data_IF_778505317569
#
_entry.id   IF_778505317569
#
_cell.length_a   1.000
_cell.length_b   1.000
_cell.length_c   1.000
_cell.angle_alpha   90.00
_cell.angle_beta   90.00
_cell.angle_gamma   90.00
#
_symmetry.space_group_name_H-M   'P 1'
#
loop_
_entity.id
_entity.type
_entity.pdbx_description
1 polymer ?
#
# COMPACT_ATOMS: atom_id res chain seq x y z
N UNK A 1 41.28 -21.05 63.61
CA UNK A 1 42.56 -21.45 63.85
C UNK A 1 43.27 -22.09 62.69
N UNK A 2 44.29 -20.99 62.46
CA UNK A 2 45.44 -21.88 61.75
C UNK A 2 45.18 -21.90 60.13
N UNK A 3 46.27 -21.89 59.37
CA UNK A 3 47.75 -21.32 59.77
C UNK A 3 47.88 -20.28 57.90
N UNK A 4 49.10 -19.57 58.04
CA UNK A 4 49.81 -18.90 57.11
C UNK A 4 50.42 -19.60 56.45
N UNK A 5 50.57 -19.63 54.96
CA UNK A 5 51.85 -20.11 54.45
C UNK A 5 51.89 -19.00 53.44
N UNK A 6 52.95 -18.68 53.29
CA UNK A 6 53.61 -17.15 52.25
C UNK A 6 54.75 -18.21 51.77
N UNK A 7 54.52 -18.40 50.06
CA UNK A 7 55.80 -18.42 49.55
C UNK A 7 56.17 -17.10 48.27
N UNK A 8 57.41 -16.56 48.37
CA UNK A 8 57.84 -15.70 47.65
C UNK A 8 58.80 -16.76 46.10
N UNK A 9 58.20 -16.14 45.28
CA UNK A 9 59.58 -16.75 44.14
C UNK A 9 59.16 -16.05 42.62
N UNK A 10 60.17 -15.21 42.29
CA UNK A 10 61.04 -14.78 41.53
C UNK A 10 60.45 -14.72 39.55
N UNK A 11 60.93 -13.99 39.38
CA UNK A 11 60.49 -13.12 37.92
C UNK A 11 61.09 -13.94 36.85
N UNK A 12 60.18 -13.48 35.42
CA UNK A 12 60.53 -13.59 34.31
C UNK A 12 59.98 -12.87 33.40
N UNK A 13 60.91 -11.70 33.04
CA UNK A 13 60.67 -11.01 32.12
C UNK A 13 60.00 -11.67 30.59
N UNK A 14 59.36 -12.04 29.70
CA UNK A 14 59.47 -11.82 28.70
C UNK A 14 59.16 -11.12 27.77
N UNK A 15 59.88 -10.08 27.25
CA UNK A 15 59.09 -9.61 26.03
C UNK A 15 58.49 -10.28 25.10
N UNK A 16 56.84 -10.48 25.07
CA UNK A 16 55.97 -10.42 23.73
C UNK A 16 55.90 -8.87 22.83
N UNK A 17 56.54 -9.25 21.79
CA UNK A 17 56.38 -8.79 20.61
C UNK A 17 54.80 -8.55 20.14
N UNK A 18 54.24 -7.91 20.45
CA UNK A 18 52.66 -7.72 20.37
C UNK A 18 52.40 -7.90 18.84
N UNK A 19 51.54 -9.00 17.99
CA UNK A 19 51.28 -8.89 16.46
C UNK A 19 49.84 -8.34 16.88
N UNK A 20 49.33 -7.27 16.76
CA UNK A 20 48.14 -6.58 17.28
C UNK A 20 47.08 -7.76 15.82
N UNK A 21 46.26 -8.31 15.96
CA UNK A 21 45.09 -8.74 14.73
C UNK A 21 44.48 -7.43 14.19
N UNK A 22 45.07 -6.96 13.04
CA UNK A 22 43.90 -6.03 11.83
C UNK A 22 42.72 -6.60 12.07
N UNK A 23 41.65 -5.94 12.72
CA UNK A 23 39.97 -6.56 12.71
C UNK A 23 39.69 -6.20 11.43
N UNK A 24 39.06 -6.79 11.20
CA UNK A 24 38.32 -7.03 9.79
C UNK A 24 37.57 -5.69 9.96
N UNK A 25 37.58 -4.64 8.72
CA UNK A 25 36.71 -3.40 8.94
C UNK A 25 35.71 -3.90 7.58
N UNK A 26 34.50 -4.23 8.59
CA UNK A 26 33.18 -4.18 8.00
C UNK A 26 32.61 -3.11 7.46
N UNK A 27 32.87 -3.26 6.30
CA UNK A 27 32.37 -2.17 5.09
C UNK A 27 31.28 -2.62 4.45
N UNK A 28 30.23 -2.19 5.72
CA UNK A 28 28.41 -2.33 5.14
C UNK A 28 28.74 -1.27 3.82
N UNK A 29 28.46 -2.46 2.65
CA UNK A 29 27.58 -1.30 1.70
C UNK A 29 27.21 -0.07 1.84
N UNK A 30 27.91 0.82 0.99
CA UNK A 30 27.15 2.45 1.48
C UNK A 30 25.17 2.36 0.76
N UNK A 31 24.76 2.74 2.17
CA UNK A 31 23.46 2.96 2.01
C UNK A 31 22.77 3.42 0.71
N UNK A 32 22.25 2.99 -0.09
CA UNK A 32 21.74 3.60 -1.33
C UNK A 32 21.02 4.79 -0.73
N UNK A 33 21.82 6.05 -1.53
CA UNK A 33 21.37 7.62 -1.21
C UNK A 33 19.09 7.24 -1.82
N UNK A 34 18.53 6.93 -0.75
CA UNK A 34 16.91 7.22 -1.12
C UNK A 34 17.08 8.59 -2.17
N UNK A 35 16.61 8.33 -3.03
CA UNK A 35 16.74 10.33 -3.67
C UNK A 35 15.74 10.89 -3.40
N UNK A 36 15.69 11.76 -3.02
CA UNK A 36 14.61 12.52 -2.25
C UNK A 36 13.38 12.48 -3.35
N UNK A 37 11.67 11.98 -3.38
CA UNK A 37 10.88 11.85 -3.96
C UNK A 37 10.39 13.25 -3.97
N UNK A 38 10.48 13.70 -5.15
CA UNK A 38 10.02 14.93 -5.56
C UNK A 38 8.13 15.09 -4.74
N UNK A 39 7.61 15.64 -4.19
CA UNK A 39 5.99 15.35 -4.03
C UNK A 39 5.47 16.43 -4.79
N UNK A 40 5.60 16.40 -5.87
CA UNK A 40 5.18 17.63 -7.17
C UNK A 40 3.63 16.43 -7.64
N UNK A 41 2.83 16.79 -7.96
CA UNK A 41 1.69 16.22 -8.84
C UNK A 41 2.25 15.56 -10.07
N UNK A 42 1.70 14.11 -10.02
CA UNK A 42 2.50 13.78 -11.54
C UNK A 42 1.83 12.65 -11.18
N UNK A 43 1.66 11.81 -12.90
CA UNK A 43 1.40 9.88 -12.75
C UNK A 43 2.51 9.45 -12.17
N UNK A 44 2.17 8.20 -11.36
CA UNK A 44 2.54 7.53 -10.82
C UNK A 44 3.61 6.31 -12.03
N UNK A 45 5.04 5.85 -11.68
CA UNK A 45 5.43 4.96 -12.43
C UNK A 45 4.71 3.78 -12.38
N UNK A 46 4.92 3.12 -13.64
CA UNK A 46 4.20 1.29 -13.55
C UNK A 46 4.17 0.87 -12.44
N UNK A 47 5.48 0.52 -11.93
CA UNK A 47 5.67 -0.14 -10.53
C UNK A 47 5.08 0.56 -9.53
N UNK A 48 3.90 1.89 -9.45
CA UNK A 48 3.42 2.44 -8.06
C UNK A 48 2.05 1.69 -8.22
N UNK A 49 1.53 1.45 -9.46
CA UNK A 49 0.31 0.48 -9.78
C UNK A 49 -0.11 -0.64 -9.18
N UNK A 50 0.04 -0.90 -7.94
CA UNK A 50 0.38 -2.17 -7.27
C UNK A 50 -0.53 -2.15 -5.72
N UNK A 51 -2.04 -2.57 -5.86
CA UNK A 51 -2.41 -2.70 -5.12
C UNK A 51 -2.79 -3.87 -3.48
N UNK A 52 -2.61 -4.00 -2.58
CA UNK A 52 -3.59 -5.56 -1.94
C UNK A 52 -4.89 -4.45 -1.58
N UNK A 53 -6.37 -4.60 -1.90
CA UNK A 53 -7.62 -4.76 -1.33
C UNK A 53 -8.21 -5.89 -0.45
N UNK A 54 -9.07 -5.60 -0.10
CA UNK A 54 -9.90 -6.30 0.80
C UNK A 54 -11.03 -5.80 1.52
N UNK A 55 -12.13 -6.51 1.19
CA UNK A 55 -13.95 -6.31 1.15
C UNK A 55 -14.14 -6.88 2.48
N UNK A 56 -13.63 -6.45 4.02
CA UNK A 56 -14.06 -7.31 4.88
C UNK A 56 -15.72 -7.83 4.90
N UNK A 57 -16.40 -7.08 4.68
CA UNK A 57 -17.90 -7.21 5.05
C UNK A 57 -18.67 -6.63 3.50
N UNK A 58 -18.54 -7.52 2.10
CA UNK A 58 -19.25 -6.61 0.71
C UNK A 58 -20.70 -7.17 1.23
N UNK A 59 -21.76 -6.31 0.60
CA UNK A 59 -22.94 -6.65 0.34
C UNK A 59 -23.51 -7.97 -0.25
N UNK A 60 -24.15 -8.65 -0.21
CA UNK A 60 -24.42 -9.77 -0.71
C UNK A 60 -26.12 -9.25 -1.91
N UNK A 61 -26.84 -8.73 -1.12
CA UNK A 61 -28.26 -8.08 -1.95
C UNK A 61 -28.17 -6.47 -1.56
N UNK A 62 -28.58 -5.94 -2.74
CA UNK A 62 -28.77 -4.49 -3.04
C UNK A 62 -30.09 -4.03 -3.93
N UNK A 63 -31.35 -2.73 -3.13
CA UNK A 63 -32.05 -2.86 -4.24
C UNK A 63 -31.70 -1.95 -5.35
N UNK A 64 -32.43 -2.26 -6.33
CA UNK A 64 -31.98 -1.51 -7.95
C UNK A 64 -31.86 0.20 -7.30
N UNK A 65 -30.44 0.51 -7.75
CA UNK A 65 -30.22 2.19 -7.46
C UNK A 65 -30.17 2.25 -5.95
N UNK A 66 -30.15 1.09 -4.83
CA UNK A 66 -29.56 1.54 -3.89
C UNK A 66 -28.42 2.65 -3.63
N UNK A 67 -28.00 3.64 -2.48
CA UNK A 67 -26.83 3.31 -2.22
C UNK A 67 -26.26 2.56 -0.73
N UNK A 68 -24.97 2.65 -0.85
CA UNK A 68 -24.49 1.79 0.18
C UNK A 68 -23.08 2.62 0.52
N UNK A 69 -22.82 2.44 1.50
CA UNK A 69 -21.31 3.26 2.02
C UNK A 69 -20.82 1.70 2.17
N UNK A 70 -19.63 1.29 1.75
CA UNK A 70 -18.78 -0.18 1.91
C UNK A 70 -17.35 0.08 2.86
N UNK A 71 -16.39 -0.14 3.68
CA UNK A 71 -15.40 -0.13 4.16
C UNK A 71 -13.97 -1.24 2.79
N UNK A 72 -13.21 -0.60 2.74
CA UNK A 72 -12.41 -1.22 1.91
C UNK A 72 -10.82 -1.21 2.51
N UNK A 73 -10.23 -2.22 2.80
CA UNK A 73 -8.95 -2.33 3.48
C UNK A 73 -7.90 -2.35 2.08
N UNK A 74 -6.99 -1.05 2.35
CA UNK A 74 -6.36 -0.62 1.07
C UNK A 74 -4.61 -0.92 2.07
N UNK A 75 -3.69 -1.54 1.02
CA UNK A 75 -2.48 -1.64 1.50
C UNK A 75 -1.52 -1.66 0.27
N UNK A 76 -0.82 -0.12 0.31
CA UNK A 76 0.20 0.07 -0.71
C UNK A 76 1.35 -1.19 -1.12
N UNK A 77 0.36 -2.12 -2.03
CA UNK A 77 1.88 -3.04 -2.08
C UNK A 77 3.03 -2.77 -3.58
N UNK A 78 3.15 -1.47 -3.60
CA UNK A 78 4.04 -0.97 -4.38
C UNK A 78 5.71 -0.62 -3.90
N UNK A 79 6.75 -0.27 -4.60
CA UNK A 79 7.92 0.40 -3.76
C UNK A 79 7.82 1.57 -3.88
N UNK A 80 6.54 2.21 -4.06
CA UNK A 80 6.62 3.71 -4.39
C UNK A 80 5.58 4.46 -3.04
N UNK A 81 5.82 5.72 -2.56
CA UNK A 81 4.98 6.47 -2.04
C UNK A 81 3.57 6.66 -2.95
N UNK A 82 2.25 6.60 -2.86
CA UNK A 82 0.77 7.39 -3.19
C UNK A 82 0.93 8.61 -2.09
N UNK A 83 1.04 9.53 -3.08
CA UNK A 83 0.80 10.85 -2.15
C UNK A 83 -1.21 11.30 -2.20
N UNK A 84 -1.53 11.22 -1.17
CA UNK A 84 -3.11 11.35 -1.27
C UNK A 84 -3.83 12.37 -2.55
N UNK A 85 -2.86 13.29 -2.41
CA UNK A 85 -3.98 14.51 -3.39
C UNK A 85 -2.75 14.25 -4.57
N UNK A 86 -1.88 13.57 -5.01
CA UNK A 86 -0.68 13.61 -5.94
C UNK A 86 0.10 14.61 -5.60
N UNK A 87 0.76 15.02 -4.78
CA UNK A 87 1.88 15.19 -4.76
C UNK A 87 1.52 16.90 -3.48
N UNK A 88 2.38 17.10 -3.18
CA UNK A 88 2.95 18.58 -2.19
C UNK A 88 2.06 19.36 -3.05
N UNK A 89 2.32 19.69 -4.12
CA UNK A 89 2.36 21.18 -4.89
C UNK A 89 0.82 20.58 -5.70
N UNK A 90 -0.03 19.89 -5.96
CA UNK A 90 -1.15 19.59 -6.51
C UNK A 90 -2.32 20.29 -6.19
N UNK A 91 -2.68 21.52 -6.64
CA UNK A 91 -3.53 22.31 -6.29
C UNK A 91 -4.56 22.32 -7.45
N UNK A 92 -5.22 21.42 -8.47
CA UNK A 92 -5.69 21.47 -9.34
C UNK A 92 -6.78 21.00 -9.30
N UNK A 93 -8.02 22.04 -9.27
CA UNK A 93 -9.34 21.45 -9.25
C UNK A 93 -10.28 20.30 -10.22
N UNK A 94 -9.29 19.81 -10.51
CA UNK A 94 -10.29 18.36 -11.73
C UNK A 94 -9.33 17.45 -10.64
N UNK A 95 -8.35 17.00 -9.62
CA UNK A 95 -8.44 16.11 -8.70
C UNK A 95 -7.66 15.15 -9.34
N UNK A 96 -7.18 15.98 -10.56
CA UNK A 96 -5.74 14.72 -11.41
C UNK A 96 -4.63 14.63 -10.38
N UNK A 97 -4.34 13.26 -10.84
CA UNK A 97 -2.81 12.50 -10.30
C UNK A 97 -3.58 12.61 -8.74
N UNK A 98 -4.82 12.55 -8.28
CA UNK A 98 -5.14 11.51 -6.47
C UNK A 98 -5.56 10.68 -7.17
N UNK A 99 -5.15 9.68 -6.23
CA UNK A 99 -5.07 8.33 -5.66
C UNK A 99 -6.64 8.01 -4.82
N UNK A 100 -7.49 7.30 -5.39
CA UNK A 100 -8.93 7.00 -4.66
C UNK A 100 -9.37 5.50 -4.79
N UNK A 101 -9.67 5.03 -3.93
CA UNK A 101 -10.96 3.78 -4.42
C UNK A 101 -11.82 4.08 -4.96
N UNK A 102 -12.36 2.85 -6.18
CA UNK A 102 -13.43 3.21 -6.42
C UNK A 102 -14.03 1.58 -7.11
N UNK A 103 -15.21 1.89 -8.01
CA UNK A 103 -15.62 0.46 -8.08
C UNK A 103 -16.47 0.87 -9.45
N UNK A 104 -16.50 -0.56 -10.20
CA UNK A 104 -17.29 -1.06 -12.10
C UNK A 104 -17.96 -2.06 -11.27
N UNK A 105 -18.91 -1.75 -11.85
CA UNK A 105 -20.26 -2.81 -11.54
C UNK A 105 -19.67 -4.01 -12.83
N UNK A 106 -19.99 -5.27 -13.39
CA UNK A 106 -19.45 -6.24 -13.98
C UNK A 106 -20.95 -7.13 -13.91
N UNK A 107 -21.20 -7.21 -15.01
CA UNK A 107 -21.91 -8.09 -15.67
C UNK A 107 -22.06 -9.59 -15.22
N UNK A 108 -23.06 -10.52 -15.38
CA UNK A 108 -22.61 -12.10 -15.27
C UNK A 108 -21.44 -12.03 -16.58
N UNK A 109 -21.48 -11.69 -17.45
CA UNK A 109 -20.03 -12.32 -18.44
C UNK A 109 -18.77 -11.59 -18.23
N UNK A 110 -18.55 -10.91 -16.99
CA UNK A 110 -17.76 -10.16 -16.25
C UNK A 110 -17.69 -8.80 -17.48
N UNK A 111 -17.97 -8.17 -17.79
CA UNK A 111 -18.40 -7.17 -18.74
C UNK A 111 -18.45 -5.69 -17.94
N UNK A 112 -17.69 -4.83 -17.99
CA UNK A 112 -18.48 -3.94 -17.62
C UNK A 112 -19.71 -2.96 -18.02
N UNK A 113 -20.66 -2.79 -17.26
CA UNK A 113 -21.76 -2.14 -17.16
C UNK A 113 -21.61 -0.44 -16.96
N UNK A 114 -22.47 0.21 -17.89
CA UNK A 114 -22.71 1.54 -17.54
C UNK A 114 -23.25 2.37 -16.49
N UNK A 115 -22.89 1.28 -15.41
CA UNK A 115 -23.69 2.17 -14.16
C UNK A 115 -22.14 2.92 -13.72
N UNK A 116 -22.79 3.62 -12.84
CA UNK A 116 -22.06 4.82 -12.24
C UNK A 116 -20.67 4.46 -11.25
N UNK A 117 -20.00 4.51 -11.65
CA UNK A 117 -18.65 4.23 -10.57
C UNK A 117 -18.85 5.55 -9.50
N UNK A 118 -18.26 4.69 -8.42
CA UNK A 118 -18.00 5.52 -7.17
C UNK A 118 -16.40 5.47 -6.73
N UNK A 119 -16.09 7.22 -6.44
CA UNK A 119 -14.79 6.91 -5.89
C UNK A 119 -14.78 7.76 -4.92
N UNK A 120 -13.47 7.43 -3.84
CA UNK A 120 -13.73 8.39 -2.86
C UNK A 120 -11.35 8.60 -3.19
N UNK A 121 -11.55 9.77 -2.37
CA UNK A 121 -10.06 9.79 -2.66
C UNK A 121 -9.60 9.55 -1.37
N UNK A 122 -8.11 9.34 -1.20
CA UNK A 122 -6.94 8.70 0.12
C UNK A 122 -7.04 10.25 0.50
N UNK A 123 -7.07 10.02 1.77
CA UNK A 123 -6.97 11.61 3.02
C UNK A 123 -5.47 11.46 3.42
N UNK A 124 -5.08 10.70 3.52
CA UNK A 124 -3.31 10.67 3.64
C UNK A 124 -2.69 9.89 2.55
N UNK A 125 -0.87 10.19 2.58
CA UNK A 125 -0.44 9.86 1.80
C UNK A 125 0.03 7.86 2.83
N UNK A 126 0.02 6.98 1.81
CA UNK A 126 0.29 5.76 2.10
C UNK A 126 1.82 5.51 1.52
N UNK A 127 2.57 4.93 2.61
CA UNK A 127 4.13 4.51 2.11
C UNK A 127 4.17 3.18 1.75
N UNK A 128 5.23 2.75 1.11
CA UNK A 128 5.27 1.33 0.84
C UNK A 128 4.85 0.30 1.76
N UNK A 129 4.04 -0.92 1.68
CA UNK A 129 3.87 -1.54 2.56
C UNK A 129 2.87 -1.31 3.84
N UNK A 130 2.27 0.22 3.89
CA UNK A 130 1.37 0.70 4.76
C UNK A 130 -0.02 0.22 4.24
N UNK A 131 -0.85 -0.19 5.55
CA UNK A 131 -2.18 0.04 4.97
C UNK A 131 -3.18 1.42 6.00
N UNK A 132 -4.39 1.23 5.16
CA UNK A 132 -5.12 1.96 5.66
C UNK A 132 -6.78 1.51 5.28
N UNK A 133 -7.44 2.11 5.77
CA UNK A 133 -9.28 1.31 5.63
C UNK A 133 -9.85 3.02 5.44
N UNK A 134 -10.63 2.49 4.04
CA UNK A 134 -11.27 3.55 3.66
C UNK A 134 -12.76 3.48 2.93
N UNK A 135 -13.77 4.22 3.29
CA UNK A 135 -15.03 4.18 2.75
C UNK A 135 -15.74 4.66 1.22
N UNK A 136 -15.84 3.46 0.80
CA UNK A 136 -16.46 3.94 -0.37
C UNK A 136 -17.99 3.26 -0.73
N UNK A 137 -18.71 5.01 -1.11
CA UNK A 137 -20.09 5.00 -1.32
C UNK A 137 -20.51 4.10 -3.03
N UNK A 138 -21.06 3.18 -2.95
CA UNK A 138 -21.61 2.41 -4.34
C UNK A 138 -22.77 2.66 -4.41
N UNK A 139 -23.55 3.00 -5.48
CA UNK A 139 -24.64 2.98 -6.41
C UNK A 139 -24.72 1.59 -7.13
N UNK A 140 -26.32 0.57 -6.61
CA UNK A 140 -26.39 -0.17 -7.38
C UNK A 140 -27.41 -0.22 -8.65
N UNK A 141 -26.81 -1.01 -9.63
CA UNK A 141 -27.35 -1.18 -10.67
C UNK A 141 -28.97 -0.99 -10.59
N UNK A 142 -29.26 -0.42 -11.45
CA UNK A 142 -31.08 0.48 -11.51
C UNK A 142 -31.97 -0.84 -11.70
N UNK A 143 -31.13 -1.91 -12.64
CA UNK A 143 -32.01 -3.45 -13.62
C UNK A 143 -31.44 -4.46 -12.36
N UNK A 144 -32.68 -5.01 -11.78
CA UNK A 144 -32.53 -6.28 -11.20
C UNK A 144 -31.87 -7.32 -12.22
N UNK A 145 -30.95 -8.05 -10.75
CA UNK A 145 -30.07 -9.19 -11.61
C UNK A 145 -28.45 -9.58 -10.55
N UNK A 146 -27.98 -10.46 -11.32
CA UNK A 146 -26.37 -10.80 -10.74
C UNK A 146 -25.76 -9.86 -11.38
N UNK A 147 -24.70 -9.34 -10.25
CA UNK A 147 -23.70 -8.24 -10.90
C UNK A 147 -22.20 -8.59 -10.08
N UNK A 148 -21.28 -8.48 -10.26
CA UNK A 148 -19.98 -8.07 -9.82
C UNK A 148 -19.83 -7.50 -8.97
N UNK A 149 -19.69 -6.75 -8.11
CA UNK A 149 -19.35 -5.42 -7.78
C UNK A 149 -17.54 -5.76 -7.84
N UNK A 150 -16.68 -4.97 -8.77
CA UNK A 150 -15.38 -4.82 -8.47
C UNK A 150 -14.89 -3.46 -7.82
N UNK A 151 -14.01 -3.63 -7.07
CA UNK A 151 -13.11 -2.65 -6.39
C UNK A 151 -11.83 -2.49 -6.54
N UNK A 152 -11.10 -1.35 -7.12
CA UNK A 152 -9.76 -0.82 -7.62
C UNK A 152 -9.71 0.04 -7.18
N UNK A 153 -8.15 0.13 -6.70
CA UNK A 153 -7.66 1.70 -6.79
C UNK A 153 -7.61 2.31 -9.01
N UNK A 154 -7.70 4.11 -8.13
CA UNK A 154 -7.49 4.36 -9.66
C UNK A 154 -6.42 6.00 -9.27
N UNK A 155 -5.58 6.07 -9.86
CA UNK A 155 -5.31 7.81 -10.01
C UNK A 155 -5.99 8.38 -11.16
N UNK A 156 -6.59 9.74 -10.76
CA UNK A 156 -7.58 9.94 -11.32
C UNK A 156 -6.77 11.25 -12.27
N UNK A 157 -7.05 10.71 -13.79
CA UNK A 157 -6.90 11.32 -15.06
C UNK A 157 -5.45 10.65 -15.69
N UNK A 158 -5.00 9.68 -14.90
CA UNK A 158 -4.39 8.44 -15.37
C UNK A 158 -4.81 7.14 -15.82
N UNK A 159 -5.39 6.36 -14.70
CA UNK A 159 -5.28 4.83 -15.01
C UNK A 159 -5.94 4.29 -13.60
N UNK A 160 -6.87 3.44 -13.83
CA UNK A 160 -7.39 2.30 -12.84
C UNK A 160 -5.89 1.64 -12.60
N UNK A 161 -5.49 0.94 -11.29
CA UNK A 161 -4.27 -0.13 -11.06
C UNK A 161 -4.55 -1.33 -11.48
N UNK A 162 -5.98 -2.11 -11.69
CA UNK A 162 -6.12 -3.15 -12.22
C UNK A 162 -5.74 -3.23 -13.91
N UNK A 163 -5.90 -2.09 -14.65
CA UNK A 163 -6.03 -1.77 -15.94
C UNK A 163 -4.14 -1.57 -16.18
N UNK A 164 -2.84 -1.57 -14.88
CA UNK A 164 -1.81 -1.92 -15.23
C UNK A 164 -1.62 -3.04 -13.72
N UNK A 165 -2.30 -3.98 -14.13
CA UNK A 165 -2.16 -5.56 -13.65
C UNK A 165 -1.98 -5.44 -12.06
N UNK A 166 -2.27 -4.80 -11.43
CA UNK A 166 -2.67 -4.43 -10.00
C UNK A 166 -3.62 -5.94 -9.80
N UNK A 167 -3.81 -6.75 -8.79
CA UNK A 167 -5.45 -7.50 -8.48
C UNK A 167 -6.62 -6.69 -8.30
N UNK A 168 -7.43 -6.43 -8.62
CA UNK A 168 -8.47 -6.27 -8.18
C UNK A 168 -9.51 -7.17 -6.69
N UNK A 169 -10.33 -6.55 -6.45
CA UNK A 169 -11.12 -7.43 -4.96
C UNK A 169 -12.60 -7.16 -5.86
N UNK A 170 -13.77 -8.11 -5.70
CA UNK A 170 -14.81 -8.87 -6.43
C UNK A 170 -15.92 -9.21 -5.01
N UNK A 171 -16.98 -9.03 -5.34
CA UNK A 171 -18.17 -9.11 -5.10
C UNK A 171 -19.20 -9.79 -5.80
N UNK A 172 -20.30 -11.01 -5.61
CA UNK A 172 -20.63 -10.90 -6.21
C UNK A 172 -22.18 -10.15 -5.49
N UNK A 173 -23.16 -10.06 -6.02
CA UNK A 173 -23.75 -8.87 -5.65
C UNK A 173 -25.50 -9.08 -6.34
N UNK A 174 -26.48 -9.79 -5.43
CA UNK A 174 -27.87 -9.63 -6.35
C UNK A 174 -28.69 -8.33 -5.91
N UNK A 175 -28.71 -7.77 -7.11
CA UNK A 175 -29.90 -6.77 -6.82
C UNK A 175 -31.36 -7.00 -6.90
N UNK A 176 -32.35 -6.49 -6.61
CA UNK A 176 -33.68 -6.99 -6.15
C UNK A 176 -34.30 -5.86 -6.24
N UNK A 177 -36.01 -6.22 -6.56
CA UNK A 177 -36.61 -4.27 -6.87
C UNK A 177 -36.53 -3.73 -5.55
#
# INVERSE_FOLDING_TARGET
MKLRTVLLAAGCVTLAIGCSPKRPVNTAPPAASATPVSKVAGPLPDRGFKAQLTLPDPPSQLRAGQKEVITVKVKNASDVVWWAVGGEKNDRPDNKFYIAVGNRWLDKDSKPTSETEGHNGMTKDLKPGEETEMTLQITAPKQPGEYVLSVDMVQEGVNWFGDKGSPTTKAKVTVVK
#
